data_IF_584463221618
#
_entry.id   IF_584463221618
#
_cell.length_a   1.000
_cell.length_b   1.000
_cell.length_c   1.000
_cell.angle_alpha   90.00
_cell.angle_beta   90.00
_cell.angle_gamma   90.00
#
_symmetry.space_group_name_H-M   'P 1'
#
loop_
_entity.id
_entity.type
_entity.pdbx_description
1 polymer ?
#
# COMPACT_ATOMS: atom_id res chain seq x y z
N UNK A 1 -5.35 -0.02 -4.43
CA UNK A 1 -4.96 2.04 -5.81
C UNK A 1 -3.58 1.93 -4.41
N UNK A 2 -2.99 2.20 -5.08
CA UNK A 2 -1.26 2.56 -4.77
C UNK A 2 -1.17 3.50 -3.57
N UNK A 3 -1.69 4.30 -2.86
CA UNK A 3 -0.67 4.84 -1.94
C UNK A 3 0.06 3.85 -0.95
N UNK A 4 1.53 4.22 -0.98
CA UNK A 4 2.29 3.41 -0.36
C UNK A 4 3.22 3.89 0.56
N UNK A 5 3.15 4.82 1.41
CA UNK A 5 3.61 5.11 2.29
C UNK A 5 2.98 4.68 3.52
N UNK A 6 1.91 4.37 3.85
CA UNK A 6 1.05 3.17 4.27
C UNK A 6 2.04 1.51 4.70
N UNK A 7 1.61 1.52 3.53
CA UNK A 7 2.47 0.11 3.21
C UNK A 7 4.32 -0.15 3.21
N UNK A 8 4.92 1.18 2.97
CA UNK A 8 6.30 1.47 3.37
C UNK A 8 6.47 1.50 4.46
N UNK A 9 6.34 2.28 5.28
CA UNK A 9 5.81 1.97 6.48
C UNK A 9 5.45 1.27 7.39
N UNK A 10 4.87 0.82 7.02
CA UNK A 10 4.27 -0.98 8.02
C UNK A 10 5.84 -1.87 7.61
N UNK A 11 6.29 -1.40 6.18
CA UNK A 11 7.32 -2.47 6.16
C UNK A 11 8.34 -2.02 7.03
N UNK A 12 8.75 -1.06 7.08
CA UNK A 12 9.90 -0.32 8.27
C UNK A 12 9.43 -0.39 9.82
N UNK A 13 8.39 -1.29 10.24
CA UNK A 13 7.44 -1.34 11.39
C UNK A 13 7.82 -2.52 12.08
N UNK A 14 8.03 -3.28 10.86
CA UNK A 14 7.71 -5.30 11.04
C UNK A 14 9.22 -5.81 10.43
N UNK A 15 10.24 -4.87 9.88
CA UNK A 15 11.37 -5.11 9.37
C UNK A 15 12.28 -6.01 10.62
N UNK A 16 11.88 -5.73 11.80
CA UNK A 16 12.64 -6.25 12.86
C UNK A 16 12.20 -7.70 13.51
N UNK A 17 11.05 -7.91 12.67
CA UNK A 17 10.62 -8.89 12.78
C UNK A 17 11.13 -9.85 11.23
N UNK A 18 10.84 -9.58 10.43
CA UNK A 18 10.57 -10.21 9.52
C UNK A 18 12.15 -10.29 9.13
N UNK A 19 13.14 -9.54 9.74
CA UNK A 19 15.03 -10.14 9.65
C UNK A 19 15.52 -9.68 8.23
N UNK A 20 14.82 -9.07 6.71
CA UNK A 20 15.52 -9.00 5.91
C UNK A 20 16.78 -8.65 5.57
N UNK A 21 17.73 -9.22 5.37
CA UNK A 21 19.17 -9.12 4.37
C UNK A 21 19.52 -7.92 3.62
N UNK A 22 18.57 -7.81 2.90
CA UNK A 22 18.86 -6.80 1.45
C UNK A 22 17.35 -6.19 1.40
N UNK A 23 17.77 -4.75 2.52
CA UNK A 23 16.45 -3.54 2.10
C UNK A 23 16.18 -3.53 0.89
N UNK A 24 17.18 -3.40 -0.48
CA UNK A 24 16.94 -2.63 -1.62
C UNK A 24 15.65 -3.82 -1.82
N UNK A 25 16.07 -5.29 -2.01
CA UNK A 25 14.92 -6.02 -2.61
C UNK A 25 13.78 -5.86 -1.71
N UNK A 26 13.78 -6.15 -0.52
CA UNK A 26 12.41 -6.13 0.69
C UNK A 26 11.67 -4.70 0.36
N UNK A 27 12.18 -3.31 0.30
CA UNK A 27 10.82 -2.27 0.04
C UNK A 27 11.27 -2.32 -1.25
N UNK A 28 11.91 -2.82 -2.27
CA UNK A 28 11.07 -2.96 -3.23
C UNK A 28 9.92 -3.85 -3.77
N UNK A 29 10.05 -5.19 -3.09
CA UNK A 29 9.18 -6.00 -3.20
C UNK A 29 7.86 -5.61 -2.25
N UNK A 30 7.76 -4.63 -1.21
CA UNK A 30 6.41 -3.82 -1.05
C UNK A 30 6.10 -3.00 -1.42
N UNK A 31 6.81 -2.21 -2.61
CA UNK A 31 6.12 -1.22 -3.81
C UNK A 31 6.05 -1.73 -4.93
N UNK A 32 6.14 -3.25 -5.25
CA UNK A 32 6.31 -4.23 -6.67
C UNK A 32 4.97 -3.97 -6.62
N UNK A 33 3.63 -4.85 -5.63
CA UNK A 33 2.47 -5.60 -6.50
C UNK A 33 1.52 -4.47 -7.26
N UNK A 34 1.59 -3.07 -6.99
CA UNK A 34 1.04 -2.24 -7.61
C UNK A 34 1.33 -1.43 -8.79
N UNK A 35 2.47 -1.94 -9.18
CA UNK A 35 3.34 -1.62 -10.26
C UNK A 35 2.05 -2.02 -11.74
N UNK A 36 1.54 -3.16 -11.41
CA UNK A 36 0.95 -3.58 -12.26
C UNK A 36 -0.55 -2.16 -12.64
N UNK A 37 -0.96 -1.22 -12.23
CA UNK A 37 -1.35 -0.21 -12.88
C UNK A 37 -0.90 0.39 -13.85
N UNK A 38 0.90 0.45 -13.98
CA UNK A 38 0.91 0.70 -15.09
C UNK A 38 2.08 -0.22 -15.63
N UNK A 39 2.19 -1.68 -15.78
CA UNK A 39 2.84 -2.58 -16.01
C UNK A 39 1.32 -3.57 -17.42
N UNK A 40 0.34 -3.21 -16.65
CA UNK A 40 -0.59 -3.96 -17.13
C UNK A 40 -0.80 -5.77 -16.88
N UNK A 41 0.24 -6.16 -15.27
CA UNK A 41 -0.09 -7.39 -14.95
C UNK A 41 -1.42 -7.76 -14.33
N UNK A 42 -1.84 -8.61 -14.84
CA UNK A 42 -3.15 -9.31 -13.76
C UNK A 42 -2.79 -9.20 -12.18
N UNK A 43 -4.06 -8.82 -11.60
CA UNK A 43 -4.14 -8.73 -10.28
C UNK A 43 -3.93 -9.49 -9.51
N UNK A 44 -4.30 -10.53 -10.17
CA UNK A 44 -4.42 -12.46 -9.71
C UNK A 44 -3.09 -12.80 -9.38
N UNK A 45 -2.11 -12.27 -10.19
CA UNK A 45 -0.86 -12.56 -10.18
C UNK A 45 0.58 -11.76 -9.13
N UNK A 46 -0.58 -10.79 -9.29
CA UNK A 46 0.27 -9.80 -7.61
C UNK A 46 -0.41 -10.07 -6.65
N UNK A 47 -1.31 -10.19 -6.50
CA UNK A 47 -1.84 -9.88 -5.25
C UNK A 47 -2.54 -11.33 -4.60
N UNK A 48 -3.10 -12.26 -4.87
CA UNK A 48 -3.61 -13.47 -4.87
C UNK A 48 -2.64 -14.89 -4.93
N UNK A 49 -2.31 -14.74 -6.06
CA UNK A 49 -1.41 -16.36 -6.01
C UNK A 49 0.19 -16.79 -5.37
N UNK A 50 0.04 -15.32 -4.82
CA UNK A 50 1.45 -15.04 -3.98
C UNK A 50 1.45 -15.17 -2.63
N UNK A 51 0.22 -14.78 -2.36
CA UNK A 51 -0.05 -14.71 -0.88
C UNK A 51 0.04 -16.69 0.07
N UNK A 52 1.05 -16.15 1.01
CA UNK A 52 1.10 -17.41 1.42
C UNK A 52 0.83 -16.81 3.29
N UNK A 53 0.34 -17.78 3.95
CA UNK A 53 0.36 -17.80 5.29
C UNK A 53 1.73 -17.01 6.10
N UNK A 54 1.23 -15.99 7.20
CA UNK A 54 1.98 -15.02 7.42
C UNK A 54 3.35 -15.75 8.00
N UNK A 55 3.33 -16.83 8.77
CA UNK A 55 4.39 -17.34 9.70
C UNK A 55 5.91 -17.77 8.21
N UNK A 56 5.56 -18.30 7.51
CA UNK A 56 5.50 -18.92 6.08
C UNK A 56 6.81 -18.12 5.20
N UNK A 57 6.20 -16.41 5.61
CA UNK A 57 6.85 -15.13 4.85
C UNK A 57 8.65 -14.89 5.76
N UNK A 58 8.59 -15.88 6.76
CA UNK A 58 10.12 -16.13 8.19
C UNK A 58 10.40 -16.89 6.80
N UNK A 59 10.35 -17.90 6.01
CA UNK A 59 10.99 -19.59 5.57
C UNK A 59 11.37 -18.63 4.25
N UNK A 60 11.11 -17.54 3.53
CA UNK A 60 11.31 -17.13 2.33
C UNK A 60 13.22 -16.42 2.49
N UNK A 61 13.43 -17.22 1.48
CA UNK A 61 14.71 -16.62 1.46
C UNK A 61 15.06 -15.35 0.48
N UNK A 62 14.41 -14.95 -0.35
CA UNK A 62 14.44 -13.81 -1.26
C UNK A 62 13.70 -12.97 -0.24
N UNK A 63 14.64 -11.89 0.04
CA UNK A 63 13.80 -10.84 0.84
C UNK A 63 13.14 -9.65 -0.13
N UNK A 64 12.95 -9.90 -1.33
CA UNK A 64 11.69 -9.02 -2.79
C UNK A 64 10.78 -9.87 -2.25
N UNK A 65 10.54 -10.87 -2.45
CA UNK A 65 9.23 -11.74 -2.02
C UNK A 65 9.15 -11.84 -0.70
N UNK A 66 9.68 -11.02 0.65
CA UNK A 66 9.48 -11.11 1.77
C UNK A 66 8.60 -9.79 1.61
N UNK A 67 9.40 -8.58 1.48
CA UNK A 67 8.80 -7.35 0.73
C UNK A 67 7.73 -7.48 0.38
N UNK A 68 6.93 -7.99 -0.70
CA UNK A 68 5.53 -8.71 -1.58
C UNK A 68 4.72 -8.72 -0.57
N UNK A 69 5.29 -9.68 0.20
CA UNK A 69 4.24 -10.54 1.01
C UNK A 69 3.50 -9.18 2.36
N UNK A 70 4.39 -8.71 3.16
CA UNK A 70 3.90 -7.62 3.78
C UNK A 70 3.21 -6.56 3.32
N UNK A 71 3.49 -6.34 1.79
CA UNK A 71 2.31 -5.45 1.18
C UNK A 71 0.81 -5.97 1.31
N UNK A 72 1.15 -7.64 0.61
CA UNK A 72 -0.17 -7.87 0.94
C UNK A 72 -0.95 -8.41 2.12
N UNK A 73 -0.46 -8.55 2.92
CA UNK A 73 -0.69 -8.89 4.55
C UNK A 73 -1.43 -7.47 5.39
N UNK A 74 -0.57 -6.31 4.40
CA UNK A 74 -1.47 -4.47 4.71
C UNK A 74 -2.41 -4.70 4.39
N UNK A 75 -2.53 -4.82 2.85
CA UNK A 75 -3.19 -4.21 1.99
C UNK A 75 -5.09 -5.99 3.29
N UNK A 76 -4.70 -6.66 3.45
CA UNK A 76 -5.74 -7.68 3.66
C UNK A 76 -6.10 -7.48 5.13
N UNK A 77 -5.22 -6.60 5.91
CA UNK A 77 -5.16 -6.36 7.38
C UNK A 77 -6.48 -5.05 7.66
N UNK A 78 -5.65 -4.38 6.87
CA UNK A 78 -5.82 -2.41 6.97
C UNK A 78 -6.70 -2.42 5.86
N UNK A 79 -7.29 -3.09 5.09
CA UNK A 79 -8.64 -2.91 4.62
C UNK A 79 -10.13 -3.08 5.26
N UNK A 80 -9.65 -4.30 5.96
CA UNK A 80 -10.66 -4.58 7.27
C UNK A 80 -11.03 -3.59 8.18
N UNK A 81 -9.54 -3.00 8.96
CA UNK A 81 -10.14 -1.49 9.88
C UNK A 81 -10.34 -0.40 8.80
N UNK A 82 -10.11 0.03 7.73
CA UNK A 82 -11.13 0.78 6.84
C UNK A 82 -12.10 0.75 6.47
N UNK A 83 -12.74 -0.61 6.33
CA UNK A 83 -13.74 -0.82 5.71
C UNK A 83 -15.19 -0.77 7.12
N UNK A 84 -14.42 -0.91 8.44
CA UNK A 84 -15.50 -0.48 9.48
C UNK A 84 -15.52 0.93 9.48
N UNK A 85 -14.89 1.68 9.15
CA UNK A 85 -14.19 3.30 9.84
C UNK A 85 -15.63 3.88 8.69
N UNK A 86 -15.58 3.94 7.30
CA UNK A 86 -15.71 4.07 6.13
C UNK A 86 -17.13 3.71 6.06
N UNK A 87 -17.57 2.76 6.52
CA UNK A 87 -18.92 2.00 5.86
C UNK A 87 -19.71 1.74 7.02
N UNK A 88 -19.14 1.87 8.46
CA UNK A 88 -19.58 1.04 9.54
C UNK A 88 -20.11 -0.32 9.40
N UNK A 89 -19.73 -1.30 8.61
CA UNK A 89 -19.82 -2.40 7.70
C UNK A 89 -18.79 -3.15 7.75
N UNK A 90 -18.46 -4.46 7.37
CA UNK A 90 -18.47 -5.12 6.77
C UNK A 90 -17.87 -4.94 5.16
N UNK A 91 -16.68 -4.99 4.68
CA UNK A 91 -16.65 -4.98 3.47
C UNK A 91 -17.31 -6.40 2.57
N UNK A 92 -17.89 -6.42 1.51
CA UNK A 92 -18.62 -7.56 0.85
C UNK A 92 -18.24 -7.69 -0.66
N UNK A 93 -18.02 -9.12 -1.42
CA UNK A 93 -18.12 -9.33 -2.34
C UNK A 93 -18.71 -8.23 -3.30
N UNK A 94 -20.02 -7.88 -3.29
CA UNK A 94 -20.36 -6.64 -4.24
C UNK A 94 -20.09 -5.32 -4.07
N UNK A 95 -19.54 -4.87 -3.04
CA UNK A 95 -18.64 -3.57 -3.12
C UNK A 95 -17.55 -4.03 -3.83
N UNK A 96 -16.53 -4.68 -4.79
CA UNK A 96 -15.70 -4.73 -5.64
C UNK A 96 -16.40 -3.72 -6.73
N UNK A 97 -17.35 -4.02 -7.29
CA UNK A 97 -18.13 -3.42 -8.35
C UNK A 97 -18.74 -1.81 -8.49
N UNK A 98 -18.94 -1.51 -6.76
CA UNK A 98 -19.69 -0.14 -6.33
C UNK A 98 -18.82 0.83 -6.44
N UNK A 99 -18.31 1.72 -7.39
CA UNK A 99 -17.85 2.65 -7.58
C UNK A 99 -17.80 3.58 -6.66
N UNK A 100 -19.04 3.85 -5.68
CA UNK A 100 -18.92 5.17 -4.51
C UNK A 100 -18.26 3.97 -3.10
N UNK A 101 -18.50 3.24 -3.09
CA UNK A 101 -17.79 2.54 -1.33
C UNK A 101 -16.30 2.00 -2.14
N UNK A 102 -15.85 2.01 -3.06
CA UNK A 102 -14.44 1.78 -4.06
C UNK A 102 -13.79 3.49 -3.65
N UNK A 103 -14.61 3.96 -4.44
CA UNK A 103 -13.94 5.64 -3.64
C UNK A 103 -13.88 6.00 -2.23
N UNK A 104 -14.83 5.85 -2.07
CA UNK A 104 -14.69 6.15 0.15
C UNK A 104 -13.63 5.26 0.22
N UNK A 105 -13.17 4.16 0.11
CA UNK A 105 -12.19 3.18 0.65
C UNK A 105 -10.92 4.13 0.30
N UNK A 106 -10.65 4.10 -0.74
CA UNK A 106 -9.28 4.28 -1.71
C UNK A 106 -9.33 5.99 -1.00
N UNK A 107 -10.52 6.74 -0.67
CA UNK A 107 -10.18 8.00 -0.18
C UNK A 107 -9.62 8.04 0.88
N UNK A 108 -9.98 6.78 1.95
CA UNK A 108 -9.47 6.57 3.48
C UNK A 108 -8.21 6.82 2.92
N UNK A 109 -7.46 5.52 2.00
CA UNK A 109 -6.32 5.05 1.72
C UNK A 109 -5.00 6.50 2.00
N UNK A 110 -6.21 7.01 1.02
CA UNK A 110 -5.31 8.19 0.75
C UNK A 110 -4.94 9.38 2.32
N UNK A 111 -6.03 9.33 3.31
CA UNK A 111 -6.02 10.07 4.23
C UNK A 111 -4.72 9.32 5.29
N UNK A 112 -4.96 8.09 4.98
CA UNK A 112 -3.69 7.43 5.30
C UNK A 112 -2.21 7.05 4.82
N UNK A 113 -2.16 7.23 3.62
CA UNK A 113 -0.91 7.65 3.15
C UNK A 113 -0.86 9.10 3.42
N UNK A 114 -1.53 9.92 3.35
CA UNK A 114 -1.17 11.40 3.65
C UNK A 114 -0.62 11.54 5.74
N UNK A 115 -1.25 11.10 6.46
CA UNK A 115 -0.98 11.16 7.51
C UNK A 115 0.78 10.06 7.67
N UNK A 116 0.85 9.04 7.15
CA UNK A 116 2.18 8.27 7.24
C UNK A 116 3.26 8.98 6.75
N UNK A 117 3.00 9.75 5.46
CA UNK A 117 4.60 10.52 4.89
C UNK A 117 4.28 11.07 5.72
N UNK A 118 3.67 12.26 6.67
CA UNK A 118 4.11 13.05 7.35
C UNK A 118 5.38 12.54 9.01
N UNK A 119 4.98 11.12 9.00
CA UNK A 119 4.94 10.14 10.34
C UNK A 119 5.94 9.11 9.81
N UNK A 120 6.46 9.38 8.83
CA UNK A 120 7.57 8.19 7.82
C UNK A 120 9.37 9.23 8.04
N UNK A 121 10.23 8.45 8.05
CA UNK A 121 11.52 9.16 8.19
C UNK A 121 11.65 8.51 6.83
N UNK A 122 11.35 8.98 5.84
CA UNK A 122 11.54 8.77 4.46
C UNK A 122 13.29 8.53 3.88
N UNK A 123 14.11 9.69 4.54
CA UNK A 123 15.42 8.75 3.89
C UNK A 123 16.25 7.29 4.53
N UNK A 124 15.61 6.94 5.51
CA UNK A 124 15.72 5.64 5.57
C UNK A 124 14.96 4.82 5.09
N UNK A 125 14.43 5.12 3.71
CA UNK A 125 13.67 3.99 2.94
C UNK A 125 13.78 4.25 1.50
N UNK A 126 14.19 5.48 0.87
CA UNK A 126 13.97 6.16 -0.37
C UNK A 126 14.91 5.39 -1.24
N UNK A 127 16.25 5.67 -0.32
CA UNK A 127 17.67 4.79 -1.00
C UNK A 127 17.54 3.58 -1.24
N UNK A 128 16.30 3.23 -0.62
CA UNK A 128 16.41 1.50 -1.29
C UNK A 128 15.13 1.41 -2.40
N UNK A 129 14.23 2.31 -3.15
CA UNK A 129 13.57 1.72 -3.68
C UNK A 129 14.03 1.89 -5.00
N UNK A 130 14.40 0.91 -5.17
CA UNK A 130 15.03 0.38 -6.63
C UNK A 130 14.43 -0.59 -7.62
N UNK A 131 14.36 -0.73 -8.68
CA UNK A 131 14.31 -1.87 -9.84
C UNK A 131 15.30 -2.87 -9.26
N UNK A 132 14.86 -4.08 -8.72
CA UNK A 132 15.15 -5.08 -8.55
C UNK A 132 14.92 -6.27 -9.22
N UNK A 133 14.02 -6.53 -9.76
CA UNK A 133 13.39 -8.16 -10.19
C UNK A 133 12.08 -7.22 -11.03
N UNK A 134 11.28 -8.35 -11.64
CA UNK A 134 10.34 -8.38 -12.94
C UNK A 134 9.79 -9.43 -12.61
N UNK A 135 8.97 -10.58 -11.56
CA UNK A 135 8.72 -11.77 -11.55
C UNK A 135 7.94 -12.12 -12.10
N UNK A 136 7.21 -11.47 -13.39
CA UNK A 136 6.54 -11.51 -14.35
C UNK A 136 6.50 -11.45 -15.89
N UNK A 137 7.94 -10.94 -15.94
CA UNK A 137 8.71 -10.77 -17.39
C UNK A 137 8.00 -9.51 -17.76
N UNK A 138 8.10 -8.61 -16.73
CA UNK A 138 7.40 -6.67 -17.02
C UNK A 138 8.82 -6.67 -17.92
N UNK A 139 8.43 -5.46 -18.78
CA UNK A 139 9.58 -4.43 -19.08
C UNK A 139 10.46 -3.95 -17.82
N UNK A 140 11.50 -3.95 -18.13
CA UNK A 140 12.25 -3.28 -17.03
C UNK A 140 12.29 -1.90 -17.08
N UNK A 141 12.16 -0.98 -17.93
CA UNK A 141 12.10 0.03 -18.37
C UNK A 141 10.71 0.52 -17.49
N UNK A 142 9.54 0.07 -17.84
CA UNK A 142 8.39 0.08 -17.17
C UNK A 142 8.44 0.28 -15.37
N UNK A 143 9.01 -0.65 -15.26
CA UNK A 143 9.24 -1.22 -13.68
C UNK A 143 10.53 -0.18 -12.84
N UNK A 144 11.43 0.22 -13.64
CA UNK A 144 12.32 1.82 -13.04
C UNK A 144 11.82 2.77 -13.00
N UNK A 145 10.90 2.83 -14.40
CA UNK A 145 10.03 4.47 -13.91
C UNK A 145 9.00 4.65 -12.79
N UNK A 146 8.47 3.10 -12.36
CA UNK A 146 7.42 3.23 -11.20
C UNK A 146 8.50 3.30 -10.27
N UNK A 147 9.60 2.73 -9.84
CA UNK A 147 10.35 2.59 -9.03
C UNK A 147 10.77 4.35 -8.48
N UNK A 148 11.11 4.87 -9.84
CA UNK A 148 11.49 6.67 -9.85
C UNK A 148 10.37 7.34 -9.58
N UNK A 149 9.41 7.02 -10.30
CA UNK A 149 8.10 8.00 -9.64
C UNK A 149 8.24 8.19 -8.60
N UNK A 150 7.91 6.80 -7.71
CA UNK A 150 7.72 7.17 -5.97
C UNK A 150 8.93 7.81 -5.29
N UNK A 151 10.38 7.80 -5.49
CA UNK A 151 11.33 7.95 -5.56
C UNK A 151 11.15 9.98 -5.51
N UNK A 152 10.36 10.02 -6.42
CA UNK A 152 9.98 11.27 -6.78
C UNK A 152 9.41 11.98 -6.39
N UNK A 153 8.25 11.54 -6.18
CA UNK A 153 6.85 11.86 -5.45
C UNK A 153 6.80 11.82 -4.06
N UNK A 154 8.02 10.91 -2.83
CA UNK A 154 7.74 10.97 -1.76
C UNK A 154 8.82 11.86 -1.02
N UNK A 155 10.01 13.04 -2.30
CA UNK A 155 10.65 13.45 -2.08
C UNK A 155 10.49 14.79 -0.91
N UNK A 156 8.82 15.11 -1.58
CA UNK A 156 8.26 16.25 -1.19
C UNK A 156 6.94 16.06 -0.28
N UNK A 157 6.21 16.76 0.40
CA UNK A 157 5.07 16.21 1.29
C UNK A 157 4.09 16.67 -0.16
N UNK A 158 2.96 15.74 -0.40
CA UNK A 158 2.09 15.54 -1.50
C UNK A 158 1.09 16.43 -1.42
N UNK A 159 0.30 17.05 -1.91
CA UNK A 159 -0.96 17.66 -1.54
C UNK A 159 -2.07 17.01 -2.57
N UNK A 160 -3.12 17.48 -2.33
CA UNK A 160 -4.26 16.57 -2.97
C UNK A 160 -4.26 17.02 -4.60
N UNK A 161 -3.17 17.87 -5.22
CA UNK A 161 -2.60 18.09 -6.33
C UNK A 161 -1.74 17.07 -6.98
N UNK A 162 -0.89 16.28 -6.13
CA UNK A 162 0.18 15.71 -6.49
C UNK A 162 -0.79 14.09 -6.38
N UNK A 163 -1.36 13.76 -5.38
CA UNK A 163 -2.46 12.64 -5.41
C UNK A 163 -3.00 12.62 -6.98
N UNK A 164 -3.52 13.72 -7.39
CA UNK A 164 -4.29 13.65 -8.27
C UNK A 164 -3.71 13.04 -9.46
N UNK A 165 -2.20 13.87 -9.57
CA UNK A 165 -1.15 13.27 -10.76
C UNK A 165 -0.52 11.81 -10.85
N UNK A 166 -0.64 11.51 -9.00
CA UNK A 166 -0.05 10.10 -9.22
C UNK A 166 -1.16 9.16 -9.60
N UNK A 167 -2.48 9.35 -9.29
CA UNK A 167 -3.75 8.42 -10.05
C UNK A 167 -3.78 8.88 -11.17
N UNK A 168 -3.77 9.49 -12.11
CA UNK A 168 -3.15 9.63 -13.46
C UNK A 168 -2.49 9.07 -14.36
N UNK A 169 -0.88 8.97 -13.56
CA UNK A 169 0.52 7.97 -13.42
C UNK A 169 -0.53 6.35 -14.05
N UNK A 170 -0.85 6.12 -12.66
CA UNK A 170 -1.62 4.79 -12.84
C UNK A 170 -2.79 4.40 -13.62
N UNK A 171 -3.00 5.70 -14.36
CA UNK A 171 -4.09 5.34 -15.40
C UNK A 171 -5.21 5.36 -14.99
N UNK A 172 -5.71 5.66 -13.96
CA UNK A 172 -6.95 6.25 -13.08
C UNK A 172 -7.82 6.95 -14.04
N UNK A 173 -9.30 6.26 -13.82
CA UNK A 173 -10.55 7.50 -14.70
C UNK A 173 -10.56 8.44 -14.09
N UNK A 174 -10.22 9.90 -14.95
CA UNK A 174 -10.74 11.09 -14.13
C UNK A 174 -11.66 11.37 -13.35
N UNK A 175 -12.88 10.69 -14.02
CA UNK A 175 -14.01 10.90 -12.76
C UNK A 175 -13.67 10.09 -11.54
N UNK A 176 -13.28 8.89 -11.51
CA UNK A 176 -12.94 8.29 -10.23
C UNK A 176 -11.89 8.81 -9.26
N UNK A 177 -11.46 9.63 -10.22
CA UNK A 177 -9.83 10.23 -9.91
C UNK A 177 -10.82 11.63 -8.78
N UNK A 178 -11.54 12.21 -9.08
CA UNK A 178 -12.67 13.52 -8.56
C UNK A 178 -13.10 12.59 -6.97
N UNK A 179 -13.71 11.87 -7.31
CA UNK A 179 -14.41 10.76 -6.33
C UNK A 179 -13.79 10.80 -5.20
N UNK A 180 -12.41 9.61 -5.48
CA UNK A 180 -11.72 9.40 -4.45
C UNK A 180 -10.90 10.98 -3.47
N UNK A 181 -11.11 11.80 -4.32
CA UNK A 181 -10.13 13.40 -4.06
C UNK A 181 -11.49 13.86 -3.08
N UNK A 182 -12.93 13.59 -3.47
CA UNK A 182 -13.83 14.59 -2.16
C UNK A 182 -14.17 13.20 -1.21
N UNK A 183 -14.05 12.36 -1.54
CA UNK A 183 -14.29 11.05 -0.47
C UNK A 183 -12.85 11.53 0.64
N UNK A 184 -11.81 11.10 0.21
CA UNK A 184 -10.78 11.95 1.14
C UNK A 184 -10.43 13.14 1.79
N UNK A 185 -11.19 14.53 0.92
CA UNK A 185 -11.90 15.51 1.81
C UNK A 185 -12.81 15.18 2.80
N UNK A 186 -13.68 14.57 2.69
CA UNK A 186 -14.91 14.22 3.15
C UNK A 186 -14.33 13.46 4.71
N UNK A 187 -13.38 12.90 4.39
CA UNK A 187 -12.71 12.04 5.67
C UNK A 187 -11.99 12.72 6.41
N UNK A 188 -11.19 13.72 5.80
CA UNK A 188 -10.05 14.39 6.50
C UNK A 188 -11.01 15.47 6.92
N UNK A 189 -11.76 15.89 6.79
CA UNK A 189 -12.21 17.24 7.34
C UNK A 189 -13.77 16.29 8.85
N UNK A 190 -13.96 14.78 9.10
CA UNK A 190 -14.10 14.48 9.66
C UNK A 190 -13.25 13.74 11.06
N UNK A 191 -13.34 14.95 11.98
CA UNK A 191 -11.93 14.49 12.71
C UNK A 191 -12.20 12.88 13.06
N UNK A 192 -13.40 12.98 13.70
CA UNK A 192 -13.29 11.30 14.54
C UNK A 192 -13.15 10.38 13.73
N UNK A 193 -13.37 10.59 12.52
CA UNK A 193 -13.35 9.18 11.00
C UNK A 193 -11.69 9.05 11.06
N UNK A 194 -11.26 10.27 10.58
CA UNK A 194 -9.60 10.57 10.33
C UNK A 194 -8.97 10.18 11.54
N UNK A 195 -8.92 10.62 13.07
CA UNK A 195 -8.28 9.58 14.09
C UNK A 195 -8.44 8.08 14.31
N UNK A 196 -9.45 7.84 13.78
CA UNK A 196 -9.02 6.05 13.73
C UNK A 196 -8.79 5.85 12.57
N UNK A 197 -8.79 6.04 11.37
CA UNK A 197 -7.80 6.34 10.26
C UNK A 197 -5.82 6.34 10.58
N UNK A 198 -6.01 7.04 11.27
CA UNK A 198 -4.34 7.43 11.67
C UNK A 198 -4.12 6.05 12.39
N UNK A 199 -5.44 5.38 13.49
CA UNK A 199 -4.73 4.43 13.79
C UNK A 199 -4.82 2.79 13.42
N UNK A 200 -5.12 2.92 12.59
CA UNK A 200 -5.19 1.62 11.63
C UNK A 200 -3.59 0.46 11.65
N UNK A 201 -2.67 1.34 11.13
CA UNK A 201 -1.40 1.03 10.99
C UNK A 201 -0.94 -0.02 12.34
N UNK A 202 -1.03 0.78 13.60
CA UNK A 202 -0.73 0.30 15.07
C UNK A 202 -1.69 -1.33 15.34
N UNK A 203 -3.29 -1.35 14.75
CA UNK A 203 -3.94 -2.29 14.87
C UNK A 203 -3.35 -3.25 14.43
N UNK A 204 -3.29 -2.86 12.83
CA UNK A 204 -2.65 -3.97 11.61
C UNK A 204 -1.19 -4.79 12.00
N UNK A 205 -0.19 -3.45 12.92
CA UNK A 205 1.22 -4.26 13.27
C UNK A 205 0.89 -5.39 14.36
N UNK A 206 -0.39 -5.22 15.47
CA UNK A 206 0.08 -6.15 16.44
C UNK A 206 -1.03 -7.31 15.83
N UNK A 207 -2.09 -7.01 14.91
CA UNK A 207 -2.88 -8.40 14.55
C UNK A 207 -1.83 -8.99 14.04
N UNK A 208 -0.90 -8.59 12.75
CA UNK A 208 0.02 -9.33 11.89
C UNK A 208 1.30 -9.82 13.13
N UNK A 209 1.58 -9.56 14.25
CA UNK A 209 2.67 -10.12 15.31
C UNK A 209 2.20 -11.24 15.61
N UNK A 210 1.08 -10.72 16.05
CA UNK A 210 0.11 -12.49 16.65
C UNK A 210 -0.14 -13.51 15.50
N UNK A 211 -0.27 -13.00 14.65
CA UNK A 211 0.18 -14.44 13.29
C UNK A 211 1.21 -14.96 13.04
N UNK A 212 1.99 -13.80 13.70
CA UNK A 212 3.39 -14.69 13.10
C UNK A 212 3.98 -15.69 14.85
N UNK A 213 3.34 -15.79 15.99
CA UNK A 213 3.62 -15.94 16.92
C UNK A 213 2.65 -16.97 17.70
N UNK A 214 1.50 -17.47 17.02
CA UNK A 214 -0.01 -17.84 17.83
C UNK A 214 -0.50 -18.33 16.44
N UNK A 215 -0.07 -19.38 15.35
CA UNK A 215 -0.97 -19.85 14.23
C UNK A 215 -2.15 -20.77 14.45
#
# INVERSE_FOLDING_TARGET
MSFQAAHLRFAQKVQDIIHPQDLTGYFSGTLYPDSRYITKVDRAKTHTDVRIEPRKILDLTDDFDKGWQVHLWYDKLGLHHLDQIVLNRSWTPNDADNVEVWSQLTGAKLVEDLYWWQNTDWPQILPYLKFTANPHQEDPAILQNWYQHFIDFYQKQPDLQAYRQQAKFMGIDPEKIELILQSAQNLYDDQPKRELIEKVMEQVIEEFKNLLINP
#
